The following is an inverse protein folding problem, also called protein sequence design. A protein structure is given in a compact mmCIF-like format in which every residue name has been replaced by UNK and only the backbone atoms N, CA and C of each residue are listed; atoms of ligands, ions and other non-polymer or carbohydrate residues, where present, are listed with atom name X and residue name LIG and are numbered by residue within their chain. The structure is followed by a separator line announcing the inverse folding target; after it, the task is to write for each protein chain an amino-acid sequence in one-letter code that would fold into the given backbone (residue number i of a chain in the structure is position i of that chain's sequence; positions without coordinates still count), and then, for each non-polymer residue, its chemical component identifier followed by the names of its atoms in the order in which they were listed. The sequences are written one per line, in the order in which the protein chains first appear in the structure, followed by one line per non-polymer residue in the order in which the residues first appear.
data_IF_129487925862
#
_entry.id   IF_129487925862
#
_cell.length_a   1.000
_cell.length_b   1.000
_cell.length_c   1.000
_cell.angle_alpha   90.00
_cell.angle_beta   90.00
_cell.angle_gamma   90.00
#
_symmetry.space_group_name_H-M   'P 1'
#
loop_
_entity.id
_entity.type
_entity.pdbx_description
1 polymer ?
#
# COMPACT_ATOMS: atom_id res chain seq x y z
N UNK A 1 5.08 6.12 33.23
CA UNK A 1 5.59 5.62 31.41
C UNK A 1 7.01 5.94 31.46
N UNK A 2 7.68 4.96 31.17
CA UNK A 2 9.37 5.37 30.95
C UNK A 2 9.71 5.38 29.39
N UNK A 3 10.20 6.54 29.03
CA UNK A 3 10.95 6.30 27.74
C UNK A 3 11.70 5.67 26.91
N UNK A 4 12.36 5.70 25.79
CA UNK A 4 13.44 4.92 25.40
C UNK A 4 14.06 6.00 24.05
N UNK A 5 14.85 7.01 24.78
CA UNK A 5 15.34 8.47 24.78
C UNK A 5 16.32 7.63 23.07
N UNK A 6 16.83 6.84 22.99
CA UNK A 6 17.30 6.18 21.50
C UNK A 6 16.45 5.98 20.45
N UNK A 7 15.79 5.98 20.63
CA UNK A 7 14.17 5.36 19.96
C UNK A 7 13.51 6.97 19.38
N UNK A 8 13.67 8.16 20.19
CA UNK A 8 13.26 9.30 19.83
C UNK A 8 13.81 10.10 19.06
N UNK A 9 13.24 10.43 17.91
CA UNK A 9 13.85 11.49 16.89
C UNK A 9 12.45 12.95 17.51
N UNK A 10 13.51 14.15 17.89
CA UNK A 10 12.85 15.42 18.06
C UNK A 10 13.17 16.68 17.19
N UNK A 11 12.36 17.58 16.59
CA UNK A 11 12.86 18.14 15.69
C UNK A 11 13.20 18.09 14.07
N UNK A 12 12.95 17.00 14.20
CA UNK A 12 12.67 16.30 12.64
C UNK A 12 11.49 16.81 11.81
N UNK A 13 11.68 17.04 10.31
CA UNK A 13 11.64 17.67 9.23
C UNK A 13 10.27 16.48 8.52
N UNK A 14 11.14 15.24 8.51
CA UNK A 14 11.03 13.87 8.15
C UNK A 14 10.98 13.34 9.30
N UNK A 15 9.75 12.19 9.51
CA UNK A 15 9.60 11.01 10.59
C UNK A 15 9.37 10.08 10.07
N UNK A 16 10.06 9.05 10.54
CA UNK A 16 9.73 7.62 10.00
C UNK A 16 9.10 6.85 11.52
N UNK A 17 7.61 6.29 11.39
CA UNK A 17 6.78 5.92 11.97
C UNK A 17 6.11 4.46 11.49
N UNK A 18 6.25 4.12 12.16
CA UNK A 18 5.16 2.56 12.00
C UNK A 18 5.64 1.89 10.92
N UNK A 19 6.47 2.30 9.83
CA UNK A 19 6.66 1.81 8.14
C UNK A 19 6.41 2.92 7.48
N UNK A 20 6.02 3.92 7.99
CA UNK A 20 5.41 5.11 6.93
C UNK A 20 6.55 6.23 7.19
N UNK A 21 6.96 7.11 6.19
CA UNK A 21 7.19 8.66 6.32
C UNK A 21 6.65 9.75 6.21
N UNK A 22 6.40 10.12 7.76
CA UNK A 22 5.95 11.66 7.78
C UNK A 22 6.13 12.84 7.05
N UNK A 23 6.07 13.80 6.90
CA UNK A 23 6.62 14.80 6.07
C UNK A 23 5.74 15.89 5.99
N UNK A 24 5.55 16.78 7.12
CA UNK A 24 4.45 18.03 7.38
C UNK A 24 3.14 16.87 7.36
N UNK A 25 2.41 17.50 6.50
CA UNK A 25 1.03 17.00 6.20
C UNK A 25 0.98 15.72 5.04
N UNK A 26 2.17 15.10 5.10
CA UNK A 26 1.83 14.01 4.30
C UNK A 26 2.77 12.46 4.70
N UNK A 27 2.25 11.90 3.80
CA UNK A 27 2.49 10.56 4.53
C UNK A 27 3.06 9.21 3.46
N UNK A 28 4.36 9.11 3.03
CA UNK A 28 4.66 8.22 2.06
C UNK A 28 5.01 6.85 2.81
N UNK A 29 5.47 5.64 1.87
CA UNK A 29 5.80 4.02 2.12
C UNK A 29 7.38 4.41 2.36
N UNK A 30 7.88 4.07 3.81
CA UNK A 30 9.17 3.88 3.89
C UNK A 30 10.36 2.86 2.57
N UNK A 31 10.88 3.47 1.89
CA UNK A 31 11.45 2.94 0.72
C UNK A 31 12.57 1.52 1.43
N UNK A 32 12.85 2.36 2.75
CA UNK A 32 13.71 0.61 3.06
C UNK A 32 12.91 -0.48 3.26
N UNK A 33 11.72 -0.22 3.80
CA UNK A 33 11.26 -1.37 4.27
C UNK A 33 10.51 -1.84 2.53
N UNK A 34 9.91 -1.04 1.60
CA UNK A 34 9.65 -1.39 0.07
C UNK A 34 11.12 -2.02 -0.15
N UNK A 35 12.23 -1.82 -0.53
CA UNK A 35 13.27 -2.47 -0.82
C UNK A 35 13.46 -3.90 -0.56
N UNK A 36 13.24 -4.09 0.97
CA UNK A 36 13.77 -5.78 1.25
C UNK A 36 12.53 -6.31 0.80
N UNK A 37 11.11 -6.12 0.34
CA UNK A 37 10.18 -7.01 0.22
C UNK A 37 10.77 -6.74 -1.60
N UNK A 38 10.83 -5.74 -2.17
CA UNK A 38 11.49 -5.44 -3.85
C UNK A 38 12.30 -6.65 -4.17
N UNK A 39 12.96 -6.98 -3.17
CA UNK A 39 14.85 -7.35 -3.75
C UNK A 39 14.40 -8.97 -3.25
N UNK A 40 12.69 -9.44 -2.28
CA UNK A 40 13.15 -10.75 -2.69
C UNK A 40 12.72 -11.62 -3.65
N UNK A 41 13.45 -12.82 -4.08
CA UNK A 41 12.60 -13.73 -5.20
C UNK A 41 11.23 -13.53 -5.27
N UNK A 42 10.53 -13.96 -6.55
CA UNK A 42 8.87 -13.80 -6.50
C UNK A 42 8.68 -15.65 -5.52
N UNK A 43 7.23 -15.40 -4.83
CA UNK A 43 7.35 -16.23 -4.31
C UNK A 43 6.47 -18.04 -4.87
N UNK A 44 7.66 -18.39 -4.01
CA UNK A 44 7.64 -19.72 -4.73
C UNK A 44 6.98 -20.89 -3.84
N UNK A 45 6.34 -20.65 -2.90
CA UNK A 45 4.57 -21.18 -2.08
C UNK A 45 3.44 -20.85 -1.07
N UNK A 46 2.97 -21.20 -0.86
CA UNK A 46 1.54 -20.37 -0.19
C UNK A 46 1.91 -19.22 0.68
N UNK A 47 2.85 -19.55 1.55
CA UNK A 47 3.20 -18.83 2.58
C UNK A 47 4.46 -17.92 2.45
N UNK A 48 4.82 -17.60 1.52
CA UNK A 48 5.16 -16.75 0.66
C UNK A 48 4.74 -15.87 0.02
N UNK A 49 3.90 -16.62 -0.90
CA UNK A 49 2.75 -15.49 -1.46
C UNK A 49 1.75 -14.80 -0.26
N UNK A 50 1.25 -15.51 1.24
CA UNK A 50 0.49 -15.00 1.60
C UNK A 50 1.43 -14.13 2.32
N UNK A 51 2.77 -14.15 2.83
CA UNK A 51 3.36 -12.89 3.61
C UNK A 51 3.38 -11.95 2.63
N UNK A 52 3.87 -12.06 0.99
CA UNK A 52 3.26 -11.05 0.19
C UNK A 52 2.74 -9.97 0.43
N UNK A 53 1.75 -10.42 0.08
CA UNK A 53 -0.08 -9.95 0.00
C UNK A 53 -0.61 -9.33 1.14
N UNK A 54 0.13 -9.69 2.47
CA UNK A 54 0.05 -9.37 3.98
C UNK A 54 0.65 -7.59 3.84
N UNK A 55 2.06 -7.81 3.53
CA UNK A 55 2.67 -6.91 3.23
C UNK A 55 2.17 -5.53 2.22
N UNK A 56 1.56 -5.86 1.03
CA UNK A 56 1.00 -5.22 0.13
C UNK A 56 -0.05 -4.52 0.07
N UNK A 57 -1.11 -5.73 1.60
CA UNK A 57 -2.45 -5.14 1.96
C UNK A 57 -1.96 -4.18 2.77
N UNK A 58 -1.26 -4.13 3.83
CA UNK A 58 -0.83 -2.39 4.84
C UNK A 58 -0.47 -1.36 3.94
N UNK A 59 -0.07 -1.39 2.37
CA UNK A 59 0.06 0.00 1.97
C UNK A 59 -0.69 0.07 0.44
N UNK A 60 -2.09 -0.89 1.33
CA UNK A 60 -2.93 -0.89 -0.27
C UNK A 60 -3.50 0.18 -0.71
N UNK A 61 -3.61 1.24 0.84
CA UNK A 61 -4.44 2.77 0.75
C UNK A 61 -3.87 3.29 -0.46
N UNK A 62 -2.04 3.54 -0.55
CA UNK A 62 -1.43 3.63 -1.70
C UNK A 62 -1.20 3.02 -3.37
N UNK A 63 -1.65 1.75 -3.18
CA UNK A 63 -2.38 1.22 -4.54
C UNK A 63 -3.46 1.00 -5.06
N UNK A 64 -3.20 2.10 -6.33
CA UNK A 64 -4.64 1.80 -7.05
C UNK A 64 -4.63 0.81 -7.95
N UNK A 65 -6.12 0.06 -7.52
CA UNK A 65 -6.63 -0.83 -8.16
C UNK A 65 -6.20 -2.48 -7.50
N UNK A 66 -5.35 -1.98 -6.14
CA UNK A 66 -4.83 -3.46 -5.67
C UNK A 66 -6.08 -4.60 -5.58
N UNK A 67 -6.75 -4.38 -5.13
CA UNK A 67 -8.09 -5.64 -5.09
C UNK A 67 -8.25 -6.55 -6.45
N UNK A 68 -8.33 -5.86 -7.32
CA UNK A 68 -7.96 -6.56 -9.02
C UNK A 68 -6.93 -6.93 -9.43
N UNK A 69 -5.61 -6.64 -9.09
CA UNK A 69 -4.25 -7.32 -9.49
C UNK A 69 -4.37 -8.30 -8.16
N UNK A 70 -4.74 -8.12 -7.04
CA UNK A 70 -4.43 -9.52 -6.04
C UNK A 70 -5.26 -10.33 -6.11
N UNK A 71 -6.49 -10.19 -6.57
CA UNK A 71 -7.44 -11.42 -6.86
C UNK A 71 -6.77 -12.63 -7.14
N UNK A 72 -6.29 -12.84 -8.52
CA UNK A 72 -5.74 -13.55 -8.92
C UNK A 72 -4.60 -14.53 -7.76
N UNK A 73 -3.77 -13.72 -7.30
CA UNK A 73 -2.62 -14.15 -6.48
C UNK A 73 -3.87 -14.90 -4.56
N UNK A 74 -4.66 -13.66 -4.23
CA UNK A 74 -5.02 -14.81 -3.60
C UNK A 74 -5.85 -15.81 -3.53
N UNK A 75 -6.36 -16.45 -4.75
CA UNK A 75 -6.79 -17.62 -5.48
C UNK A 75 -5.69 -18.36 -5.20
N UNK A 76 -4.42 -18.49 -5.14
CA UNK A 76 -3.52 -19.31 -5.03
C UNK A 76 -3.04 -20.08 -3.88
N UNK A 77 -3.25 -18.66 -2.70
CA UNK A 77 -3.64 -19.30 -1.50
C UNK A 77 -4.68 -19.53 -0.64
N UNK A 78 -5.27 -20.63 -1.38
CA UNK A 78 -6.37 -20.69 -1.00
C UNK A 78 -5.88 -22.79 -0.92
N UNK A 79 -6.68 -23.44 0.27
CA UNK A 79 -6.41 -24.61 0.37
C UNK A 79 -6.12 -25.98 -0.49
N UNK A 80 -7.28 -25.49 -0.85
CA UNK A 80 -7.80 -26.32 -2.43
C UNK A 80 -6.87 -26.11 -3.54
N UNK A 81 -6.51 -24.94 -4.07
CA UNK A 81 -6.11 -24.60 -5.18
C UNK A 81 -4.55 -24.87 -5.03
N UNK A 82 -3.65 -25.66 -6.29
CA UNK A 82 -2.63 -25.65 -6.33
C UNK A 82 -2.07 -24.63 -6.61
N UNK A 83 -0.53 -24.43 -5.60
CA UNK A 83 0.16 -23.32 -6.28
C UNK A 83 1.16 -23.46 -7.92
N UNK A 84 0.86 -21.96 -8.58
CA UNK A 84 1.18 -22.29 -9.65
C UNK A 84 1.46 -20.48 -9.83
N UNK A 85 2.68 -20.36 -10.93
CA UNK A 85 2.88 -18.98 -11.41
C UNK A 85 2.23 -18.96 -12.11
N UNK A 86 1.26 -18.88 -12.72
CA UNK A 86 0.65 -18.63 -14.48
C UNK A 86 1.14 -17.06 -15.17
N UNK A 87 1.21 -17.24 -16.01
CA UNK A 87 1.58 -16.11 -16.69
C UNK A 87 0.61 -14.45 -15.99
N UNK A 88 -0.77 -14.52 -16.06
CA UNK A 88 -1.63 -14.01 -15.48
C UNK A 88 -1.31 -13.58 -13.94
N UNK A 89 -0.46 -14.58 -13.14
CA UNK A 89 -0.54 -14.09 -11.79
C UNK A 89 0.68 -13.56 -11.78
N UNK A 90 1.81 -14.11 -12.51
CA UNK A 90 3.03 -13.22 -12.71
C UNK A 90 3.04 -11.94 -13.33
N UNK A 91 1.81 -11.44 -13.73
CA UNK A 91 1.51 -9.91 -14.25
C UNK A 91 1.00 -9.26 -13.63
N UNK A 92 -0.15 -10.21 -12.95
CA UNK A 92 -0.66 -9.19 -11.15
C UNK A 92 0.32 -8.85 -10.23
N UNK A 93 1.82 -9.95 -9.64
CA UNK A 93 2.63 -9.41 -9.03
C UNK A 93 3.31 -8.52 -9.76
N UNK A 94 3.71 -8.21 -10.70
CA UNK A 94 4.45 -7.17 -10.97
C UNK A 94 3.99 -6.15 -11.28
N UNK A 95 2.55 -5.84 -11.12
CA UNK A 95 1.88 -4.79 -10.93
C UNK A 95 1.57 -3.87 -9.84
N UNK A 96 1.61 -5.28 -8.91
CA UNK A 96 1.32 -5.07 -7.34
C UNK A 96 3.17 -4.31 -7.06
N UNK A 97 4.16 -5.12 -7.66
CA UNK A 97 5.43 -4.57 -7.50
C UNK A 97 5.92 -3.26 -7.74
N UNK A 98 4.98 -2.93 -8.91
CA UNK A 98 5.19 -1.50 -9.41
C UNK A 98 4.73 -0.39 -8.42
N UNK A 99 3.32 -0.74 -8.59
CA UNK A 99 2.31 0.29 -7.94
C UNK A 99 2.94 0.58 -6.25
N UNK A 100 3.57 -0.68 -5.56
CA UNK A 100 4.16 -0.20 -4.27
C UNK A 100 5.43 0.51 -4.81
N UNK A 101 6.48 -0.45 -5.38
CA UNK A 101 7.26 1.43 -6.10
C UNK A 101 7.49 2.68 -6.35
N UNK A 102 5.74 2.51 -7.12
CA UNK A 102 5.22 4.41 -7.48
C UNK A 102 4.41 4.84 -6.96
N UNK A 103 3.84 4.44 -5.25
CA UNK A 103 3.47 4.41 -4.83
C UNK A 103 3.53 6.32 -4.26
N UNK A 104 2.13 6.99 -4.87
CA UNK A 104 2.06 8.03 -4.20
C UNK A 104 1.91 8.78 -2.83
N UNK A 105 2.24 9.47 -2.54
CA UNK A 105 2.48 10.27 -1.13
C UNK A 105 1.02 10.97 -1.15
N UNK A 106 0.18 10.36 0.35
CA UNK A 106 -0.97 10.26 0.48
C UNK A 106 -0.92 11.65 1.45
N UNK A 107 -1.94 12.80 1.29
CA UNK A 107 -2.14 13.94 1.85
C UNK A 107 -3.19 13.63 2.99
N UNK A 108 -2.32 14.26 4.41
CA UNK A 108 -3.49 14.13 5.69
C UNK A 108 -4.27 14.65 5.91
N UNK A 109 -5.80 13.95 5.56
CA UNK A 109 -7.08 14.59 5.80
C UNK A 109 -7.27 16.06 6.56
N UNK A 110 -7.75 17.23 5.84
CA UNK A 110 -8.35 18.29 6.57
C UNK A 110 -9.38 18.32 7.18
N UNK A 111 -9.64 18.12 8.52
CA UNK A 111 -10.45 17.82 9.08
C UNK A 111 -12.03 19.21 8.73
N UNK A 112 -11.48 20.36 8.59
CA UNK A 112 -12.24 21.35 8.09
C UNK A 112 -13.30 21.28 6.24
N UNK A 113 -12.34 20.30 6.08
CA UNK A 113 -12.98 20.17 4.07
C UNK A 113 -13.71 18.79 3.78
N UNK A 114 -14.76 19.27 2.81
CA UNK A 114 -15.34 17.93 2.89
C UNK A 114 -14.46 16.97 2.71
N UNK A 115 -15.40 15.31 2.77
CA UNK A 115 -14.60 14.64 2.13
C UNK A 115 -15.71 13.75 0.83
N UNK A 116 -15.27 12.90 -0.02
CA UNK A 116 -15.84 12.60 -1.29
C UNK A 116 -15.37 11.39 -1.01
N UNK A 117 -16.38 10.63 -1.00
CA UNK A 117 -16.69 9.06 -1.16
C UNK A 117 -17.12 8.53 -2.41
N UNK A 118 -16.30 7.73 -3.48
CA UNK A 118 -16.56 7.23 -4.18
C UNK A 118 -16.25 5.95 -4.26
N UNK A 119 -17.34 5.21 -4.76
CA UNK A 119 -17.56 3.76 -5.01
C UNK A 119 -18.18 3.38 -6.11
N UNK A 120 -17.78 1.76 -6.41
CA UNK A 120 -18.02 1.49 -7.50
C UNK A 120 -18.03 0.23 -7.73
N UNK A 121 -19.24 -0.67 -7.76
CA UNK A 121 -19.15 -1.95 -7.33
C UNK A 121 -19.75 -2.70 -8.94
N UNK A 122 -19.47 -4.17 -8.65
CA UNK A 122 -19.47 -4.99 -9.76
C UNK A 122 -20.03 -6.29 -9.32
N UNK A 123 -20.53 -7.31 -9.98
CA UNK A 123 -20.91 -8.87 -9.54
C UNK A 123 -19.56 -9.36 -9.63
N UNK A 124 -18.37 -9.35 -9.92
CA UNK A 124 -16.96 -9.16 -9.18
C UNK A 124 -16.23 -8.96 -7.66
N UNK A 125 -17.23 -7.54 -7.16
CA UNK A 125 -16.42 -7.53 -6.19
C UNK A 125 -17.12 -5.42 -6.07
N UNK A 126 -16.47 -4.68 -5.41
CA UNK A 126 -16.62 -3.50 -4.69
C UNK A 126 -15.49 -2.99 -4.28
N UNK A 127 -15.18 -1.79 -5.17
CA UNK A 127 -14.03 -0.67 -4.64
C UNK A 127 -14.54 0.32 -3.95
N UNK A 128 -13.97 1.50 -3.17
CA UNK A 128 -14.08 2.31 -2.83
C UNK A 128 -13.18 3.87 -2.80
N UNK A 129 -12.86 5.08 -2.61
CA UNK A 129 -12.04 5.64 -2.51
C UNK A 129 -12.35 6.94 -1.86
N UNK A 130 -11.86 7.00 -0.65
CA UNK A 130 -11.98 8.31 0.10
C UNK A 130 -11.16 9.57 -0.14
N UNK A 131 -12.03 10.99 -0.92
CA UNK A 131 -10.53 11.43 -1.29
C UNK A 131 -11.27 13.12 -0.92
N UNK A 132 -10.44 13.79 -0.98
CA UNK A 132 -10.37 15.29 -0.54
C UNK A 132 -10.14 16.12 -1.61
N UNK A 133 -10.21 17.41 -1.77
CA UNK A 133 -9.78 18.48 -2.82
C UNK A 133 -8.76 19.63 -1.79
N UNK A 134 -7.64 19.19 -1.69
CA UNK A 134 -6.78 19.97 -1.31
C UNK A 134 -6.07 21.02 -1.51
N UNK A 135 -6.23 22.03 -1.39
CA UNK A 135 -5.21 23.27 -2.69
C UNK A 135 -3.44 23.20 -2.00
N UNK A 136 -2.26 22.83 -2.91
CA UNK A 136 -0.84 22.73 -1.93
C UNK A 136 -0.64 23.67 -3.24
N UNK A 137 0.21 24.79 -3.09
CA UNK A 137 0.91 25.70 -4.06
C UNK A 137 -0.09 26.09 -5.63
N UNK A 138 -1.61 26.41 -5.05
CA UNK A 138 -2.63 26.80 -5.62
C UNK A 138 -2.96 25.98 -6.91
N UNK A 139 -2.18 24.44 -6.64
CA UNK A 139 -2.80 23.01 -7.61
C UNK A 139 -3.70 22.37 -6.32
N UNK A 140 -5.03 21.44 -7.12
CA UNK A 140 -5.52 20.90 -6.74
C UNK A 140 -4.77 19.40 -6.65
N UNK A 141 -4.84 19.21 -5.26
CA UNK A 141 -4.27 18.02 -5.03
C UNK A 141 -5.20 16.72 -4.44
#
# INVERSE_FOLDING_TARGET
MKISLKKCNFGFHELKALGHVVLGLSLGVDKNKLAAVLLKQMPQNKKEMRSLLGFASYYRQHLKDFAIHARSLYRTCDQQTVFEMTQERIQAYEKIRYALTNSPVLLMPDWKLPFKLYIDACGQGLGASLNQVQIVNDKPY
#
